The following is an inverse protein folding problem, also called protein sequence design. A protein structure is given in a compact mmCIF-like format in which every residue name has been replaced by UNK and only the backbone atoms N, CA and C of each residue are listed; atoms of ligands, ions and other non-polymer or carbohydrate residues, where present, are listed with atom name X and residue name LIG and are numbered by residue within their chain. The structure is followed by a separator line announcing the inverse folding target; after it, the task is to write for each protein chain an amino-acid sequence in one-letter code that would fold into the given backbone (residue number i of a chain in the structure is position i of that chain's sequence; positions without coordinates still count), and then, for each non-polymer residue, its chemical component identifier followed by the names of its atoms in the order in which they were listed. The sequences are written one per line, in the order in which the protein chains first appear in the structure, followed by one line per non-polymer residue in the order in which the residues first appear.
data_IF_594559535238
#
_entry.id   IF_594559535238
#
_cell.length_a   1.000
_cell.length_b   1.000
_cell.length_c   1.000
_cell.angle_alpha   90.00
_cell.angle_beta   90.00
_cell.angle_gamma   90.00
#
_symmetry.space_group_name_H-M   'P 1'
#
loop_
_entity.id
_entity.type
_entity.pdbx_description
1 polymer ?
#
# COMPACT_ATOMS: atom_id res chain seq x y z
N UNK A 1 -3.69 1.41 26.98
CA UNK A 1 -3.14 1.92 26.04
C UNK A 1 -3.39 1.23 24.82
N UNK A 2 -4.07 1.45 23.66
CA UNK A 2 -4.50 0.91 22.48
C UNK A 2 -2.51 0.90 21.68
N UNK A 3 -3.40 -0.50 20.43
CA UNK A 3 -2.37 -0.84 19.54
C UNK A 3 -2.16 0.07 18.75
N UNK A 4 -2.01 0.81 18.37
CA UNK A 4 -1.84 1.51 16.82
C UNK A 4 -0.71 1.15 15.80
N UNK A 5 -0.92 1.00 14.59
CA UNK A 5 -0.20 0.74 13.38
C UNK A 5 -0.28 1.21 12.60
N UNK A 6 0.93 1.49 11.28
CA UNK A 6 0.66 2.10 9.82
C UNK A 6 0.88 1.30 8.66
N UNK A 7 0.13 1.46 7.90
CA UNK A 7 0.60 1.04 6.26
C UNK A 7 1.15 2.52 5.41
N UNK A 8 2.06 2.10 4.39
CA UNK A 8 2.55 3.40 3.66
C UNK A 8 2.15 2.29 2.39
N UNK A 9 0.76 3.30 1.67
CA UNK A 9 0.72 2.78 0.80
C UNK A 9 0.91 3.39 -0.40
N UNK A 10 1.73 2.52 -1.33
CA UNK A 10 1.97 2.88 -2.93
C UNK A 10 1.03 2.57 -4.00
N UNK A 11 1.26 3.63 -4.63
CA UNK A 11 0.21 3.54 -6.16
C UNK A 11 1.15 3.94 -7.31
N UNK A 12 1.27 3.02 -8.11
CA UNK A 12 1.78 4.03 -9.48
C UNK A 12 2.80 2.58 -10.42
N UNK A 13 3.53 2.72 -11.32
CA UNK A 13 4.29 1.91 -11.63
C UNK A 13 5.94 2.01 -11.44
N UNK A 14 6.34 1.36 -10.44
CA UNK A 14 7.42 1.39 -9.89
C UNK A 14 8.67 1.16 -11.00
N UNK A 15 8.82 0.57 -12.14
CA UNK A 15 9.96 0.78 -13.33
C UNK A 15 9.72 1.99 -14.14
N UNK A 16 8.16 2.47 -14.61
CA UNK A 16 7.97 3.61 -15.05
C UNK A 16 8.96 4.96 -13.89
N UNK A 17 8.68 4.92 -12.77
CA UNK A 17 8.78 5.93 -12.02
C UNK A 17 9.89 5.66 -11.76
N UNK A 18 10.94 4.69 -11.89
CA UNK A 18 12.68 4.74 -12.01
C UNK A 18 13.44 4.70 -12.87
N UNK A 19 12.46 4.95 -14.39
CA UNK A 19 13.14 5.47 -15.50
C UNK A 19 13.07 6.89 -15.31
N UNK A 20 12.01 6.97 -15.20
CA UNK A 20 11.30 9.03 -14.85
C UNK A 20 12.38 9.61 -13.77
N UNK A 21 12.84 9.12 -12.80
CA UNK A 21 13.42 9.23 -11.98
C UNK A 21 14.82 9.40 -12.15
N UNK A 22 15.51 8.54 -13.17
CA UNK A 22 17.17 8.65 -13.12
C UNK A 22 17.36 9.66 -14.75
N UNK A 23 15.81 9.95 -15.41
CA UNK A 23 15.59 10.77 -16.55
C UNK A 23 15.76 12.46 -15.76
N UNK A 24 15.19 12.59 -14.77
CA UNK A 24 15.42 13.56 -14.26
C UNK A 24 16.09 14.25 -13.14
N UNK A 25 17.27 12.92 -12.73
CA UNK A 25 18.34 13.06 -11.87
C UNK A 25 19.36 13.34 -12.45
N UNK A 26 19.74 12.94 -14.10
CA UNK A 26 20.62 13.16 -14.60
C UNK A 26 20.26 14.49 -15.48
N UNK A 27 19.25 14.75 -15.58
CA UNK A 27 18.87 16.30 -16.03
C UNK A 27 19.12 17.51 -15.05
N UNK A 28 19.01 16.91 -13.72
CA UNK A 28 19.37 18.03 -12.75
C UNK A 28 21.47 17.96 -12.62
N UNK A 29 21.40 16.77 -12.59
CA UNK A 29 22.89 16.96 -12.47
C UNK A 29 24.04 17.61 -13.43
N UNK A 30 23.41 17.71 -14.91
CA UNK A 30 23.43 17.98 -16.31
C UNK A 30 23.26 19.64 -15.73
N UNK A 31 22.25 19.95 -15.74
CA UNK A 31 22.16 21.56 -15.15
C UNK A 31 23.16 21.70 -14.08
N UNK A 32 22.99 21.17 -12.78
CA UNK A 32 24.26 21.91 -11.67
C UNK A 32 25.33 22.05 -11.90
N UNK A 33 25.89 21.52 -13.18
CA UNK A 33 27.35 21.13 -13.67
C UNK A 33 27.30 22.89 -14.82
N UNK A 34 25.80 22.91 -15.25
CA UNK A 34 26.21 24.42 -16.20
C UNK A 34 25.77 25.55 -16.06
N UNK A 35 24.59 25.64 -14.73
CA UNK A 35 23.36 26.65 -14.44
C UNK A 35 24.48 27.35 -13.85
N UNK A 36 25.72 27.59 -13.23
CA UNK A 36 26.76 29.25 -13.09
C UNK A 36 27.25 29.65 -14.21
N UNK A 37 27.46 28.36 -15.45
CA UNK A 37 27.94 29.44 -16.52
C UNK A 37 27.02 30.31 -17.85
N UNK A 38 25.39 29.35 -17.98
CA UNK A 38 24.60 29.79 -18.53
C UNK A 38 23.57 30.89 -17.83
N UNK A 39 23.97 31.33 -16.35
CA UNK A 39 23.06 32.06 -15.45
C UNK A 39 21.33 31.11 -15.36
N UNK A 40 21.38 30.06 -15.29
CA UNK A 40 20.49 29.15 -15.51
C UNK A 40 19.39 29.36 -13.83
N UNK A 41 18.52 28.51 -13.69
CA UNK A 41 17.88 28.30 -12.09
C UNK A 41 18.84 26.73 -11.92
N UNK A 42 18.19 26.51 -10.64
CA UNK A 42 18.55 25.22 -9.50
C UNK A 42 18.13 24.10 -9.99
N UNK A 43 16.98 24.16 -10.53
CA UNK A 43 15.66 23.18 -10.37
C UNK A 43 15.47 22.86 -12.23
N UNK A 44 15.61 21.99 -12.70
CA UNK A 44 14.96 21.36 -13.94
C UNK A 44 13.12 22.39 -14.12
N UNK A 45 12.79 22.27 -13.60
CA UNK A 45 11.26 22.28 -13.01
C UNK A 45 11.09 23.99 -13.32
N UNK A 46 11.93 24.57 -13.09
CA UNK A 46 12.28 26.32 -12.90
C UNK A 46 12.40 26.19 -14.42
N UNK A 47 13.14 25.75 -15.23
CA UNK A 47 13.67 26.29 -16.25
C UNK A 47 12.75 26.66 -17.55
N UNK A 48 12.61 27.96 -18.14
CA UNK A 48 11.93 28.08 -19.19
C UNK A 48 12.10 27.46 -20.52
N UNK A 49 11.67 27.22 -21.29
CA UNK A 49 11.39 26.29 -22.80
C UNK A 49 12.85 26.76 -23.72
N UNK A 50 13.27 27.92 -23.39
CA UNK A 50 14.37 28.17 -24.13
C UNK A 50 15.87 27.92 -23.53
N UNK A 51 15.87 27.92 -22.04
CA UNK A 51 16.58 27.51 -20.99
C UNK A 51 16.74 26.12 -21.11
N UNK A 52 15.62 25.19 -21.32
CA UNK A 52 15.82 23.71 -21.04
C UNK A 52 16.35 23.20 -23.19
N UNK A 53 16.29 24.16 -24.15
CA UNK A 53 16.79 24.65 -25.11
C UNK A 53 18.52 24.15 -24.83
N UNK A 54 18.92 25.05 -24.40
CA UNK A 54 20.39 25.05 -23.93
C UNK A 54 21.05 23.87 -23.65
N UNK A 55 20.00 23.37 -22.38
CA UNK A 55 20.60 22.14 -21.51
C UNK A 55 20.57 21.32 -23.04
N UNK A 56 19.39 20.93 -23.66
CA UNK A 56 19.55 19.54 -24.92
C UNK A 56 20.36 20.04 -25.96
N UNK A 57 21.58 21.20 -26.04
CA UNK A 57 22.36 21.50 -27.28
C UNK A 57 23.27 20.47 -26.11
N UNK A 58 23.83 21.27 -24.72
CA UNK A 58 24.70 20.68 -24.18
C UNK A 58 24.87 18.92 -24.01
N UNK A 59 24.01 17.95 -24.10
CA UNK A 59 24.03 16.96 -24.14
C UNK A 59 22.59 16.28 -25.04
N UNK A 60 22.91 15.98 -26.11
CA UNK A 60 21.80 15.64 -27.07
C UNK A 60 20.95 14.01 -27.26
N UNK A 61 22.07 13.52 -26.11
CA UNK A 61 22.23 11.75 -25.97
C UNK A 61 21.03 11.69 -24.99
N UNK A 62 21.13 12.72 -24.03
CA UNK A 62 20.53 12.39 -22.75
C UNK A 62 18.97 12.46 -23.08
N UNK A 63 18.43 11.35 -22.47
CA UNK A 63 16.81 11.18 -22.22
C UNK A 63 16.21 12.41 -20.90
N UNK A 64 16.48 13.92 -21.29
CA UNK A 64 16.26 14.47 -20.11
C UNK A 64 14.39 14.66 -19.87
N UNK A 65 14.33 15.56 -18.63
CA UNK A 65 13.17 14.92 -18.04
C UNK A 65 13.41 16.33 -17.07
N UNK A 66 12.45 17.47 -17.44
CA UNK A 66 12.01 18.85 -16.69
C UNK A 66 11.39 18.91 -15.34
N UNK A 67 10.42 18.47 -15.25
CA UNK A 67 9.41 17.96 -14.69
C UNK A 67 9.89 16.50 -13.54
N UNK A 68 9.65 16.90 -12.07
CA UNK A 68 9.48 15.79 -11.02
C UNK A 68 9.17 14.60 -11.56
N UNK A 69 9.51 13.19 -11.57
CA UNK A 69 8.35 11.98 -11.52
C UNK A 69 7.31 12.72 -9.76
N UNK A 70 6.33 12.02 -10.67
CA UNK A 70 4.97 11.47 -9.72
C UNK A 70 5.64 10.89 -8.51
N UNK A 71 5.20 10.80 -7.61
CA UNK A 71 5.96 10.39 -6.22
C UNK A 71 4.85 8.95 -6.21
N UNK A 72 5.44 7.94 -6.02
CA UNK A 72 4.73 6.30 -5.72
C UNK A 72 3.70 6.64 -4.76
N UNK A 73 4.05 6.99 -3.29
CA UNK A 73 3.74 7.21 -1.84
C UNK A 73 2.13 7.75 -1.98
N UNK A 74 1.71 7.20 -1.85
CA UNK A 74 0.18 7.39 -1.99
C UNK A 74 -0.34 8.18 -0.92
N UNK A 75 0.44 8.11 0.36
CA UNK A 75 -0.24 8.49 1.67
C UNK A 75 0.45 7.21 3.02
N UNK A 76 0.01 7.77 4.20
CA UNK A 76 -0.01 6.88 5.28
C UNK A 76 -1.60 6.47 5.80
N UNK A 77 -1.82 5.05 5.64
CA UNK A 77 -3.10 4.47 6.90
C UNK A 77 -2.57 4.64 7.86
N UNK A 78 -2.89 4.95 9.26
CA UNK A 78 -2.72 4.83 10.90
C UNK A 78 -3.85 4.35 11.35
N UNK A 79 -3.94 2.79 11.94
CA UNK A 79 -4.77 1.84 12.60
C UNK A 79 -5.35 1.83 13.98
N UNK A 80 -6.07 1.87 14.83
CA UNK A 80 -6.11 1.27 15.99
C UNK A 80 -7.15 0.21 15.87
N UNK A 81 -5.65 -1.11 16.79
CA UNK A 81 -6.61 -2.20 16.49
C UNK A 81 -6.76 -2.73 17.60
N UNK A 82 -8.07 -3.33 17.66
CA UNK A 82 -8.93 -3.92 18.97
C UNK A 82 -8.18 -5.04 19.88
N UNK A 83 -8.87 -5.07 21.28
CA UNK A 83 -8.43 -5.80 22.22
C UNK A 83 -8.39 -7.11 22.06
N UNK A 84 -7.91 -7.39 20.56
CA UNK A 84 -7.87 -9.02 20.27
C UNK A 84 -6.63 -9.73 19.92
N UNK A 85 -5.94 -10.51 21.00
CA UNK A 85 -4.48 -10.30 21.00
C UNK A 85 -4.03 -11.27 20.04
N UNK A 86 -5.00 -12.56 20.14
CA UNK A 86 -4.56 -13.47 18.40
C UNK A 86 -4.54 -12.61 16.88
N UNK A 87 -5.24 -11.89 17.02
CA UNK A 87 -5.39 -11.16 15.61
C UNK A 87 -4.08 -9.52 16.11
N UNK A 88 -4.47 -8.80 16.71
CA UNK A 88 -3.87 -7.75 17.32
C UNK A 88 -2.26 -8.51 16.68
N UNK A 89 -1.81 -9.02 17.83
CA UNK A 89 -0.37 -10.14 17.56
C UNK A 89 -0.06 -10.00 15.99
N UNK A 90 -0.64 -11.36 15.74
CA UNK A 90 -0.72 -11.67 14.07
C UNK A 90 -0.38 -10.19 13.21
N UNK A 91 -1.16 -9.76 13.29
CA UNK A 91 -1.47 -7.96 12.40
C UNK A 91 0.12 -7.18 12.83
N UNK A 92 0.52 -6.62 14.29
CA UNK A 92 1.09 -6.09 14.59
C UNK A 92 2.70 -7.04 14.06
N UNK A 93 2.62 -8.35 14.40
CA UNK A 93 3.85 -9.06 13.68
C UNK A 93 4.40 -8.24 12.69
N UNK A 94 3.14 -8.86 11.77
CA UNK A 94 3.36 -8.42 10.32
C UNK A 94 3.72 -7.44 9.98
N UNK A 95 3.01 -6.09 10.33
CA UNK A 95 3.40 -5.27 10.23
C UNK A 95 4.80 -4.48 10.61
N UNK A 96 5.62 -5.42 11.92
CA UNK A 96 6.83 -5.31 11.96
C UNK A 96 8.29 -6.39 11.82
N UNK A 97 7.31 -7.10 10.38
CA UNK A 97 8.56 -8.04 10.14
C UNK A 97 9.26 -9.01 11.57
N UNK A 98 8.69 -8.85 12.38
CA UNK A 98 9.75 -8.98 14.17
C UNK A 98 10.04 -10.78 14.30
N UNK A 99 8.56 -11.52 13.52
CA UNK A 99 8.77 -13.27 13.79
C UNK A 99 9.29 -13.72 12.21
N UNK A 100 10.22 -12.72 11.99
CA UNK A 100 11.34 -14.02 10.30
C UNK A 100 10.34 -14.37 9.90
N UNK A 101 10.94 -15.42 9.11
CA UNK A 101 10.82 -16.16 7.91
C UNK A 101 8.87 -17.32 7.97
N UNK A 102 8.42 -17.26 7.01
CA UNK A 102 7.37 -18.45 6.66
C UNK A 102 7.75 -19.94 7.37
N UNK A 103 6.99 -20.30 8.09
CA UNK A 103 7.07 -22.25 7.73
C UNK A 103 6.37 -22.54 6.81
N UNK A 104 6.02 -22.64 5.99
CA UNK A 104 5.09 -23.09 5.18
C UNK A 104 5.57 -22.44 3.69
N UNK A 105 6.38 -21.10 3.79
CA UNK A 105 7.01 -20.46 2.34
C UNK A 105 8.32 -20.68 2.72
N UNK A 106 9.59 -20.87 2.93
CA UNK A 106 10.46 -20.63 3.55
C UNK A 106 11.81 -19.64 3.17
N UNK A 107 11.05 -19.58 1.92
CA UNK A 107 11.70 -17.76 1.48
C UNK A 107 10.92 -16.66 1.15
N UNK A 108 9.90 -16.46 2.29
CA UNK A 108 8.94 -15.18 2.10
C UNK A 108 8.98 -15.34 3.68
N UNK A 109 8.98 -13.42 4.17
CA UNK A 109 8.80 -13.45 5.07
C UNK A 109 7.44 -12.94 6.16
N UNK A 110 7.22 -12.99 7.53
CA UNK A 110 6.22 -12.61 7.99
C UNK A 110 5.82 -11.20 7.97
N UNK A 111 5.97 -10.84 6.99
CA UNK A 111 5.98 -9.32 6.90
C UNK A 111 5.43 -8.41 5.79
N UNK A 112 4.48 -7.36 5.79
CA UNK A 112 3.55 -7.04 5.13
C UNK A 112 4.66 -5.65 3.83
N UNK A 113 5.50 -5.60 4.60
CA UNK A 113 6.90 -4.82 3.54
C UNK A 113 6.62 -5.33 1.92
N UNK A 114 6.56 -4.45 1.02
CA UNK A 114 6.33 -5.27 -0.64
C UNK A 114 5.39 -6.32 -1.02
N UNK A 115 4.06 -6.00 -0.25
CA UNK A 115 3.23 -6.76 -0.41
C UNK A 115 1.96 -5.95 -0.94
N UNK A 116 1.39 -6.88 -2.22
CA UNK A 116 0.65 -6.20 -2.87
C UNK A 116 -0.68 -5.87 -2.02
N UNK A 117 -1.70 -4.95 -2.18
CA UNK A 117 -2.98 -4.88 -2.78
C UNK A 117 -3.52 -5.40 -3.54
N UNK A 118 -4.07 -6.69 -3.50
CA UNK A 118 -3.97 -7.25 -5.01
C UNK A 118 -5.55 -7.59 -5.00
N UNK A 119 -6.69 -6.95 -4.71
CA UNK A 119 -7.91 -6.62 -5.30
C UNK A 119 -8.20 -5.77 -4.68
N UNK A 120 -8.76 -4.42 -5.66
CA UNK A 120 -9.71 -3.48 -4.67
C UNK A 120 -11.03 -3.55 -5.33
N UNK A 121 -12.19 -3.31 -4.79
CA UNK A 121 -13.58 -3.68 -5.05
C UNK A 121 -13.97 -2.24 -5.52
N UNK A 122 -13.89 -0.86 -6.36
CA UNK A 122 -14.77 0.15 -5.97
C UNK A 122 -16.02 -0.24 -5.40
N UNK A 123 -15.99 1.32 -4.35
CA UNK A 123 -17.51 1.27 -3.38
C UNK A 123 -17.57 0.07 -2.65
N UNK A 124 -16.23 -0.88 -2.31
CA UNK A 124 -16.58 -1.72 -1.07
C UNK A 124 -15.59 -2.40 -0.52
N UNK A 125 -14.23 -2.88 -0.72
CA UNK A 125 -13.13 -3.33 -0.44
C UNK A 125 -11.98 -3.22 -1.18
N UNK A 126 -11.11 -2.99 -0.52
CA UNK A 126 -9.67 -3.03 -0.44
C UNK A 126 -8.78 -4.90 0.29
N UNK A 127 -8.48 -5.45 -0.46
CA UNK A 127 -7.60 -6.61 -0.07
C UNK A 127 -6.72 -6.70 -0.25
N UNK A 128 -5.56 -7.45 0.63
CA UNK A 128 -4.12 -7.38 0.54
C UNK A 128 -3.74 -8.37 1.92
N UNK A 129 -2.29 -8.13 2.13
CA UNK A 129 -1.87 -9.31 3.04
C UNK A 129 -1.62 -10.30 2.72
N UNK A 130 -1.38 -11.00 1.58
CA UNK A 130 -1.26 -12.21 0.65
C UNK A 130 0.47 -12.29 0.67
N UNK A 131 1.57 -12.52 1.81
CA UNK A 131 2.89 -12.10 2.18
C UNK A 131 3.59 -13.41 1.09
N UNK A 132 2.64 -14.17 0.86
CA UNK A 132 3.43 -15.75 0.26
C UNK A 132 3.33 -15.23 -1.59
N UNK A 133 2.24 -15.52 -1.65
CA UNK A 133 1.79 -15.19 -3.34
C UNK A 133 1.74 -13.99 -3.74
N UNK A 134 1.20 -13.12 -3.23
CA UNK A 134 0.58 -12.01 -3.74
C UNK A 134 -0.41 -11.39 -4.08
N UNK A 135 -1.60 -12.66 -4.74
CA UNK A 135 -2.20 -12.91 -5.52
C UNK A 135 -3.60 -13.21 -4.96
N UNK A 136 -4.23 -13.36 -3.45
CA UNK A 136 -4.97 -14.07 -2.88
C UNK A 136 -4.90 -15.21 -2.52
N UNK A 137 -4.03 -16.24 -3.22
CA UNK A 137 -4.04 -17.56 -2.73
C UNK A 137 -3.28 -18.32 -1.86
N UNK A 138 -2.45 -17.18 -1.42
CA UNK A 138 -1.50 -17.19 -0.34
C UNK A 138 -1.52 -16.94 1.01
N UNK A 139 -0.95 -16.25 2.00
CA UNK A 139 -0.98 -16.11 3.08
C UNK A 139 -0.89 -16.91 4.12
N UNK A 140 0.20 -16.42 5.87
CA UNK A 140 0.00 -17.25 6.40
C UNK A 140 0.18 -16.51 7.73
N UNK A 141 -0.41 -17.05 8.91
CA UNK A 141 -0.41 -16.19 10.22
C UNK A 141 1.25 -16.53 10.99
N UNK A 142 1.23 -15.72 11.59
CA UNK A 142 2.82 -15.55 12.68
C UNK A 142 2.47 -17.01 13.90
N UNK A 143 1.63 -17.93 13.82
CA UNK A 143 1.14 -19.05 13.96
C UNK A 143 1.68 -20.77 13.00
N UNK A 144 2.09 -20.34 12.07
CA UNK A 144 2.63 -21.31 11.20
C UNK A 144 0.98 -21.65 10.37
N UNK A 145 0.10 -20.94 10.07
CA UNK A 145 -0.80 -21.38 8.80
C UNK A 145 -1.75 -21.04 9.26
N UNK A 146 -3.14 -21.13 9.50
CA UNK A 146 -4.70 -20.74 9.54
C UNK A 146 -4.49 -20.65 11.22
N UNK A 147 -5.56 -19.48 11.78
CA UNK A 147 -6.20 -19.43 13.03
C UNK A 147 -7.21 -19.34 13.04
N UNK A 148 -8.15 -19.90 14.28
CA UNK A 148 -9.80 -19.45 14.68
C UNK A 148 -10.27 -18.08 14.63
N UNK A 149 -11.28 -17.61 14.27
CA UNK A 149 -12.22 -16.25 14.12
C UNK A 149 -12.62 -15.96 15.87
N UNK A 150 -12.19 -14.36 16.24
CA UNK A 150 -12.50 -14.17 17.33
C UNK A 150 -13.73 -13.70 17.51
N UNK A 151 -14.72 -14.13 18.60
CA UNK A 151 -15.98 -14.03 18.72
C UNK A 151 -16.73 -12.53 18.24
N UNK A 152 -16.44 -11.87 18.94
CA UNK A 152 -15.96 -10.10 19.32
C UNK A 152 -16.08 -9.55 18.49
N UNK A 153 -14.82 -10.12 17.67
CA UNK A 153 -14.56 -9.49 16.13
C UNK A 153 -15.59 -9.96 15.04
N UNK A 154 -16.35 -11.17 15.07
CA UNK A 154 -17.67 -11.34 14.35
C UNK A 154 -18.90 -10.80 14.23
N UNK A 155 -19.25 -10.09 15.54
CA UNK A 155 -20.57 -9.10 16.33
C UNK A 155 -20.29 -8.08 15.79
N UNK A 156 -19.10 -7.75 15.57
CA UNK A 156 -19.06 -6.07 15.55
C UNK A 156 -19.87 -5.71 13.71
N UNK A 157 -19.79 -4.65 14.02
CA UNK A 157 -20.58 -4.16 12.51
C UNK A 157 -19.51 -3.34 12.01
N UNK A 158 -19.43 -3.53 10.40
CA UNK A 158 -18.73 -2.87 9.72
C UNK A 158 -18.81 -1.64 9.29
N UNK A 159 -18.02 -0.22 8.93
CA UNK A 159 -18.08 0.72 8.64
C UNK A 159 -16.99 0.96 7.72
N UNK A 160 -17.21 1.98 6.74
CA UNK A 160 -15.70 2.70 6.48
C UNK A 160 -14.18 2.80 7.19
N UNK A 161 -13.29 2.18 6.67
CA UNK A 161 -11.93 2.17 7.63
C UNK A 161 -12.25 1.36 8.79
N UNK A 162 -13.04 -0.06 8.55
CA UNK A 162 -12.91 -1.13 9.19
C UNK A 162 -12.24 -1.72 8.47
N UNK A 163 -11.06 -2.42 9.63
CA UNK A 163 -9.96 -3.31 9.10
C UNK A 163 -9.95 -4.55 9.61
N UNK A 164 -10.11 -5.55 8.85
CA UNK A 164 -11.27 -6.81 8.90
C UNK A 164 -9.94 -8.03 8.31
N UNK A 165 -10.29 -9.32 8.71
CA UNK A 165 -9.29 -10.85 8.06
C UNK A 165 -10.35 -10.83 7.35
N UNK A 166 -9.58 -11.27 5.72
CA UNK A 166 -9.87 -12.00 4.84
C UNK A 166 -9.84 -13.58 5.41
N UNK A 167 -10.80 -14.57 4.80
CA UNK A 167 -10.22 -15.75 5.03
C UNK A 167 -11.39 -16.49 4.17
N UNK A 168 -11.11 -17.80 3.99
CA UNK A 168 -12.03 -18.61 3.09
C UNK A 168 -12.81 -19.43 3.82
N UNK A 169 -13.27 -19.05 4.41
CA UNK A 169 -14.30 -19.96 5.67
C UNK A 169 -13.94 -19.52 6.58
N UNK A 170 -14.93 -20.10 7.93
CA UNK A 170 -14.57 -20.05 9.42
C UNK A 170 -13.06 -20.49 9.71
N UNK A 171 -12.83 -19.88 10.88
CA UNK A 171 -11.74 -20.14 11.05
C UNK A 171 -10.34 -20.62 10.07
N UNK A 172 -10.62 -19.96 8.98
CA UNK A 172 -9.57 -19.80 8.42
C UNK A 172 -8.56 -18.49 7.97
N UNK A 173 -8.14 -17.73 9.14
CA UNK A 173 -7.61 -16.40 9.13
C UNK A 173 -6.05 -16.45 9.24
N UNK A 174 -5.65 -15.75 8.30
CA UNK A 174 -4.32 -16.05 8.12
C UNK A 174 -3.09 -14.70 8.06
N UNK A 175 -2.54 -14.03 6.79
CA UNK A 175 -1.56 -12.50 7.18
C UNK A 175 -2.82 -12.19 6.00
N UNK A 176 -3.69 -12.54 5.56
CA UNK A 176 -4.69 -11.36 4.81
C UNK A 176 -5.79 -10.53 5.38
N UNK A 177 -6.11 -9.87 4.65
CA UNK A 177 -6.55 -8.65 5.49
C UNK A 177 -7.77 -7.97 4.21
N UNK A 178 -8.53 -7.14 4.55
CA UNK A 178 -9.42 -6.01 3.98
C UNK A 178 -9.52 -4.95 4.83
N UNK A 179 -9.90 -3.48 3.93
CA UNK A 179 -10.46 -2.33 4.39
C UNK A 179 -11.73 -2.15 3.97
N UNK A 180 -12.24 -1.55 4.38
CA UNK A 180 -13.52 -1.42 3.82
C UNK A 180 -13.85 0.12 3.64
N UNK A 181 -14.41 0.39 2.07
CA UNK A 181 -14.17 1.63 1.52
C UNK A 181 -15.81 2.20 1.39
N UNK A 182 -16.95 1.95 2.10
CA UNK A 182 -17.95 2.04 1.62
C UNK A 182 -18.75 2.16 2.92
N UNK A 183 -19.20 3.16 2.68
CA UNK A 183 -20.46 3.17 4.13
C UNK A 183 -22.32 2.80 3.72
N UNK A 184 -22.35 2.16 2.53
CA UNK A 184 -23.42 1.50 2.36
C UNK A 184 -24.11 0.39 3.24
N UNK A 185 -24.90 0.57 3.68
CA UNK A 185 -25.68 -0.86 4.66
C UNK A 185 -25.73 -1.88 4.11
N UNK A 186 -26.17 -2.05 2.64
CA UNK A 186 -26.48 -2.79 1.98
C UNK A 186 -25.22 -3.78 1.82
N UNK A 187 -24.60 -3.61 1.56
CA UNK A 187 -22.84 -3.96 1.04
C UNK A 187 -22.62 -4.32 2.24
N UNK A 188 -22.11 -3.62 3.27
CA UNK A 188 -21.70 -3.89 4.70
C UNK A 188 -22.43 -5.49 5.54
N UNK A 189 -23.76 -5.12 5.15
CA UNK A 189 -24.42 -6.79 5.41
C UNK A 189 -24.19 -7.72 5.12
N UNK A 190 -23.05 -7.78 3.80
CA UNK A 190 -22.71 -9.11 3.28
C UNK A 190 -21.75 -9.19 3.82
N UNK A 191 -20.97 -8.86 4.64
CA UNK A 191 -19.97 -9.28 5.33
C UNK A 191 -20.18 -9.75 6.65
N UNK A 192 -20.72 -8.94 7.10
CA UNK A 192 -21.57 -9.71 9.15
C UNK A 192 -21.88 -10.94 9.40
N UNK A 193 -21.07 -11.44 10.16
CA UNK A 193 -21.00 -12.55 10.90
C UNK A 193 -19.70 -13.20 9.79
N UNK A 194 -19.50 -13.18 8.99
CA UNK A 194 -18.55 -14.11 7.81
C UNK A 194 -17.22 -13.54 8.56
N UNK A 195 -16.42 -12.11 8.94
CA UNK A 195 -15.53 -12.10 8.73
C UNK A 195 -14.97 -11.03 9.95
N UNK A 196 -13.99 -10.75 10.36
CA UNK A 196 -13.68 -10.52 12.24
C UNK A 196 -12.99 -9.37 11.81
N UNK A 197 -13.99 -8.34 12.44
CA UNK A 197 -13.55 -6.93 12.49
C UNK A 197 -12.56 -7.13 13.53
N UNK A 198 -10.98 -6.23 13.31
CA UNK A 198 -10.11 -6.22 14.35
C UNK A 198 -9.04 -4.68 14.69
N UNK A 199 -9.75 -4.05 13.26
CA UNK A 199 -9.18 -2.49 14.05
C UNK A 199 -10.61 -1.71 13.18
N UNK A 200 -9.80 -0.69 13.56
CA UNK A 200 -9.95 0.90 12.78
C UNK A 200 -9.01 1.68 12.31
N UNK A 201 -9.50 2.44 10.76
CA UNK A 201 -8.84 3.79 10.53
C UNK A 201 -9.00 4.60 11.26
N UNK A 202 -7.81 5.33 11.70
CA UNK A 202 -7.73 6.36 12.34
C UNK A 202 -7.12 7.79 11.72
N UNK A 203 -6.36 7.40 10.47
CA UNK A 203 -5.64 8.44 10.07
C UNK A 203 -5.63 7.95 8.60
N UNK A 204 -5.51 8.85 7.73
CA UNK A 204 -5.61 8.57 5.80
C UNK A 204 -6.77 8.33 5.14
N UNK A 205 -8.08 9.01 5.65
CA UNK A 205 -8.89 8.75 4.61
C UNK A 205 -9.05 9.30 3.26
N UNK A 206 -8.12 9.97 2.87
CA UNK A 206 -7.57 10.56 1.90
C UNK A 206 -7.03 9.30 0.61
N UNK A 207 -6.23 8.47 1.40
CA UNK A 207 -5.58 7.45 0.91
C UNK A 207 -6.60 5.75 0.78
N UNK A 208 -7.96 6.28 1.65
CA UNK A 208 -9.16 5.37 1.42
C UNK A 208 -9.61 5.36 -0.05
N UNK A 209 -9.41 6.79 -0.01
CA UNK A 209 -10.24 7.19 -1.44
C UNK A 209 -9.67 7.12 -2.95
N UNK A 210 -8.03 7.45 -2.94
CA UNK A 210 -7.37 7.07 -3.74
C UNK A 210 -7.13 5.44 -4.04
N UNK A 211 -7.12 4.32 -2.71
CA UNK A 211 -7.35 2.99 -3.24
C UNK A 211 -8.55 2.97 -4.07
N UNK A 212 -9.84 3.33 -3.53
CA UNK A 212 -11.26 3.03 -4.14
C UNK A 212 -11.09 3.34 -5.59
N UNK A 213 -10.58 4.99 -5.89
CA UNK A 213 -10.51 4.85 -7.27
C UNK A 213 -9.92 4.28 -8.57
N UNK A 214 -8.39 3.45 -7.71
CA UNK A 214 -8.18 2.70 -8.43
C UNK A 214 -8.25 1.41 -8.35
N UNK A 215 -9.38 1.19 -7.82
CA UNK A 215 -10.34 -0.58 -7.75
C UNK A 215 -10.77 -0.86 -9.25
N UNK A 216 -10.86 -1.77 -9.09
CA UNK A 216 -11.42 -2.68 -10.68
C UNK A 216 -12.59 -2.49 -10.76
N UNK A 217 -13.05 -3.54 -11.73
CA UNK A 217 -14.62 -3.99 -11.83
C UNK A 217 -14.54 -4.98 -11.48
N UNK A 218 -15.38 -6.07 -12.02
CA UNK A 218 -16.32 -7.58 -11.43
C UNK A 218 -14.85 -7.93 -10.88
N UNK A 219 -13.94 -8.21 -11.43
CA UNK A 219 -12.43 -8.76 -10.70
C UNK A 219 -12.07 -8.66 -9.47
N UNK A 220 -12.14 -7.24 -9.34
CA UNK A 220 -11.31 -6.35 -8.35
C UNK A 220 -9.71 -6.22 -8.76
N UNK A 221 -9.18 -6.55 -9.95
CA UNK A 221 -8.10 -6.25 -10.38
C UNK A 221 -7.53 -4.75 -10.43
N UNK A 222 -6.87 -4.18 -9.73
CA UNK A 222 -6.37 -2.70 -9.27
C UNK A 222 -5.96 -2.24 -10.98
N UNK A 223 -6.29 -0.84 -11.47
CA UNK A 223 -6.04 -0.59 -12.75
C UNK A 223 -4.61 -0.03 -12.51
N UNK A 224 -4.16 -0.08 -11.48
CA UNK A 224 -2.63 0.00 -11.64
C UNK A 224 -1.89 -0.26 -10.18
N UNK A 225 -0.77 -0.64 -10.17
CA UNK A 225 -0.15 -1.37 -8.94
C UNK A 225 -0.55 -0.84 -7.62
N UNK A 226 -1.05 -1.70 -6.80
CA UNK A 226 -0.68 -0.93 -5.50
C UNK A 226 -0.30 -2.05 -4.26
N UNK A 227 0.79 -1.61 -3.63
CA UNK A 227 1.29 -1.84 -2.30
C UNK A 227 1.83 -1.52 -1.43
N UNK A 228 2.02 -2.29 -0.54
CA UNK A 228 2.52 -1.63 1.19
C UNK A 228 4.18 -1.53 1.02
N UNK A 229 4.53 -0.25 0.65
CA UNK A 229 5.85 0.30 0.86
C UNK A 229 6.69 0.09 1.92
N UNK A 230 6.01 0.19 3.22
CA UNK A 230 6.67 0.50 4.46
C UNK A 230 5.40 0.14 5.81
N UNK A 231 5.31 -0.54 6.97
CA UNK A 231 4.60 -0.72 8.08
C UNK A 231 5.56 -0.76 8.96
N UNK A 232 4.67 -1.03 9.96
CA UNK A 232 4.95 -0.51 11.23
C UNK A 232 4.12 -0.81 12.77
N UNK A 233 4.45 -0.74 13.87
CA UNK A 233 3.85 0.10 14.71
C UNK A 233 4.52 1.43 15.42
N UNK A 234 3.69 2.19 15.98
CA UNK A 234 3.63 3.28 15.94
C UNK A 234 3.63 3.17 18.07
#
# INVERSE_FOLDING_TARGET
MGISVFLHILIGDSEQHARETAAYTSTATLLAKNAAIYGLPSLPAELSEEQQGILKELDSSLAMRFTPPVPLLAGKLVFDLDDTPGLANNFVALCTGEKGMCKNAPNKKLHYADCPIHRIVTGFVAQGGDITRGDGSGGESIYGGKFNDDKAGLKKKFSRGSLAMANSGKNTNSSQFFLVLTDDESKLAKMNGKYVVFGELKDGWEVLDRLDAVGGGADGKPSVRVWIGGCGKL
#
